data_IF_227428053842
#
_entry.id   IF_227428053842
#
_cell.length_a   1.000
_cell.length_b   1.000
_cell.length_c   1.000
_cell.angle_alpha   90.00
_cell.angle_beta   90.00
_cell.angle_gamma   90.00
#
_symmetry.space_group_name_H-M   'P 1'
#
loop_
_entity.id
_entity.type
_entity.pdbx_description
1 polymer ?
#
# COMPACT_ATOMS: atom_id res chain seq x y z
N UNK A 1 -19.57 -2.08 -34.74
CA UNK A 1 -18.29 -1.87 -34.13
C UNK A 1 -18.32 -2.87 -33.30
N UNK A 2 -17.46 -3.93 -32.87
CA UNK A 2 -17.21 -5.04 -32.40
C UNK A 2 -16.80 -4.63 -30.73
N UNK A 3 -16.65 -5.30 -29.88
CA UNK A 3 -16.33 -5.26 -28.35
C UNK A 3 -14.55 -4.59 -28.46
N UNK A 4 -14.00 -5.11 -29.09
CA UNK A 4 -12.61 -4.84 -29.22
C UNK A 4 -12.51 -3.23 -29.92
N UNK A 5 -13.24 -2.99 -30.40
CA UNK A 5 -12.85 -1.55 -30.93
C UNK A 5 -13.95 -0.29 -30.07
N UNK A 6 -14.81 -0.81 -29.55
CA UNK A 6 -15.50 -0.12 -28.40
C UNK A 6 -14.75 0.26 -27.43
N UNK A 7 -14.20 -1.06 -26.87
CA UNK A 7 -13.05 -0.68 -25.95
C UNK A 7 -12.07 0.16 -25.81
N UNK A 8 -11.50 -0.24 -26.81
CA UNK A 8 -10.01 0.83 -27.87
C UNK A 8 -10.72 2.70 -27.39
N UNK A 9 -11.40 2.61 -28.23
CA UNK A 9 -12.06 4.07 -27.59
C UNK A 9 -12.65 4.37 -26.78
N UNK A 10 -12.88 3.43 -25.59
CA UNK A 10 -13.69 3.83 -24.38
C UNK A 10 -11.70 4.28 -23.34
N UNK A 11 -10.93 3.46 -23.91
CA UNK A 11 -9.66 3.73 -23.23
C UNK A 11 -8.81 4.68 -23.70
N UNK A 12 -9.46 5.32 -24.93
CA UNK A 12 -8.69 6.63 -25.14
C UNK A 12 -9.69 7.85 -24.52
N UNK A 13 -10.44 7.71 -24.69
CA UNK A 13 -11.85 8.60 -24.19
C UNK A 13 -11.26 8.72 -22.74
N UNK A 14 -11.52 7.73 -21.43
CA UNK A 14 -12.04 7.50 -20.57
C UNK A 14 -10.76 8.58 -19.30
N UNK A 15 -11.04 9.25 -18.87
CA UNK A 15 -10.61 10.26 -17.65
C UNK A 15 -10.95 10.10 -16.52
N UNK A 16 -10.30 9.25 -16.09
CA UNK A 16 -10.88 9.53 -14.32
C UNK A 16 -9.70 10.72 -13.44
N UNK A 17 -10.50 11.99 -12.69
CA UNK A 17 -9.49 12.67 -12.30
C UNK A 17 -9.17 11.74 -10.68
N UNK A 18 -7.67 12.36 -10.23
CA UNK A 18 -7.20 12.23 -9.16
C UNK A 18 -7.97 13.50 -8.06
N UNK A 19 -9.47 13.23 -8.20
CA UNK A 19 -9.95 14.33 -7.02
C UNK A 19 -10.52 14.06 -6.05
N UNK A 20 -9.41 12.84 -4.71
CA UNK A 20 -9.60 12.68 -3.47
C UNK A 20 -7.80 13.04 -3.11
N UNK A 21 -7.68 13.58 -2.09
CA UNK A 21 -6.02 14.21 -1.39
C UNK A 21 -6.17 13.16 -0.35
N UNK A 22 -5.10 12.53 -0.26
CA UNK A 22 -4.43 12.19 1.36
C UNK A 22 -3.77 12.41 2.07
N UNK A 23 -3.93 13.10 3.49
CA UNK A 23 -3.78 13.85 3.56
C UNK A 23 -2.71 13.16 4.83
N UNK A 24 -2.13 12.07 4.70
CA UNK A 24 -1.32 11.65 5.78
C UNK A 24 -0.06 11.10 4.45
N UNK A 25 -0.31 10.64 3.10
CA UNK A 25 0.82 10.42 2.39
C UNK A 25 1.10 11.57 1.13
N UNK A 26 0.27 12.65 1.31
CA UNK A 26 0.58 13.81 0.69
C UNK A 26 0.30 13.76 -0.56
N UNK A 27 -0.70 13.21 -1.12
CA UNK A 27 -0.85 12.73 -2.78
C UNK A 27 -2.58 12.76 -3.66
N UNK A 28 -2.44 13.21 -4.02
CA UNK A 28 -3.84 13.08 -5.15
C UNK A 28 -3.93 11.85 -5.99
N UNK A 29 -5.27 11.08 -5.50
CA UNK A 29 -5.43 9.41 -5.84
C UNK A 29 -7.01 9.56 -6.02
N UNK A 30 -7.86 8.56 -6.73
CA UNK A 30 -9.04 8.09 -7.44
C UNK A 30 -9.05 7.14 -6.70
N UNK A 31 -10.47 6.61 -6.53
CA UNK A 31 -10.91 5.58 -5.95
C UNK A 31 -11.53 4.40 -6.31
N UNK A 32 -11.68 3.03 -6.29
CA UNK A 32 -12.47 2.35 -6.76
C UNK A 32 -14.04 2.57 -7.56
N UNK A 33 -14.50 3.84 -6.83
CA UNK A 33 -15.99 4.32 -6.79
C UNK A 33 -15.96 5.48 -7.77
N UNK A 34 -14.79 6.09 -7.65
CA UNK A 34 -14.81 7.59 -8.64
C UNK A 34 -14.41 7.18 -10.53
N UNK A 35 -13.98 5.50 -10.40
CA UNK A 35 -13.63 4.90 -11.95
C UNK A 35 -15.23 4.35 -12.14
N UNK A 36 -15.87 3.94 -11.26
CA UNK A 36 -17.08 3.19 -11.47
C UNK A 36 -18.05 3.91 -12.03
N UNK A 37 -18.24 5.72 -11.60
CA UNK A 37 -19.03 6.84 -11.78
C UNK A 37 -18.84 7.37 -12.86
N UNK A 38 -17.30 7.41 -13.67
CA UNK A 38 -16.66 7.56 -14.57
C UNK A 38 -17.18 6.85 -16.20
N UNK A 39 -17.55 5.95 -15.66
CA UNK A 39 -17.82 4.87 -16.63
C UNK A 39 -19.30 4.54 -17.27
N UNK A 40 -20.16 5.12 -16.42
CA UNK A 40 -21.89 5.02 -16.23
C UNK A 40 -22.10 5.58 -18.04
N UNK A 41 -20.91 6.66 -18.29
CA UNK A 41 -21.48 7.72 -19.52
C UNK A 41 -21.19 6.51 -20.84
N UNK A 42 -20.52 5.75 -20.27
CA UNK A 42 -19.79 4.96 -21.62
C UNK A 42 -20.75 4.29 -22.10
N UNK A 43 -21.69 3.35 -20.96
CA UNK A 43 -23.02 2.21 -21.09
C UNK A 43 -23.35 2.79 -22.20
N UNK A 44 -24.00 4.05 -22.09
CA UNK A 44 -25.01 4.82 -23.07
C UNK A 44 -24.14 4.74 -24.69
N UNK A 45 -22.87 5.53 -24.32
CA UNK A 45 -22.18 6.04 -25.83
C UNK A 45 -21.82 4.75 -26.42
N UNK A 46 -21.69 3.81 -25.78
CA UNK A 46 -20.81 2.63 -27.03
C UNK A 46 -21.98 1.33 -26.58
N UNK A 47 -23.05 1.79 -26.31
CA UNK A 47 -23.53 0.23 -25.98
C UNK A 47 -23.18 -1.27 -25.54
N UNK A 48 -22.35 -1.19 -24.36
CA UNK A 48 -21.78 -1.65 -23.57
C UNK A 48 -22.44 -1.79 -21.89
N UNK A 49 -21.63 -2.58 -21.29
CA UNK A 49 -21.91 -2.39 -19.81
C UNK A 49 -20.47 -3.40 -19.13
N UNK A 50 -20.20 -2.44 -18.07
CA UNK A 50 -19.15 -2.67 -16.98
C UNK A 50 -19.76 -3.77 -15.74
N UNK A 51 -19.36 -4.29 -15.40
CA UNK A 51 -19.08 -5.77 -14.33
C UNK A 51 -17.59 -5.85 -13.47
N UNK A 52 -17.60 -5.80 -11.84
CA UNK A 52 -16.15 -6.31 -11.09
C UNK A 52 -16.76 -7.03 -10.42
N UNK A 53 -16.43 -8.44 -10.74
CA UNK A 53 -16.54 -9.40 -9.39
C UNK A 53 -15.31 -9.62 -9.18
N UNK A 54 -15.87 -10.08 -8.08
CA UNK A 54 -14.53 -10.81 -6.94
C UNK A 54 -14.68 -12.01 -6.68
N UNK A 55 -13.15 -12.84 -6.65
CA UNK A 55 -12.94 -14.16 -5.86
C UNK A 55 -12.04 -14.41 -4.84
N UNK A 56 -12.36 -14.62 -3.96
CA UNK A 56 -11.59 -15.11 -2.76
C UNK A 56 -10.82 -17.00 -2.90
N UNK A 57 -9.32 -16.76 -2.93
CA UNK A 57 -8.67 -17.75 -3.19
C UNK A 57 -8.04 -18.36 -2.00
N UNK A 58 -8.67 -18.01 -0.78
CA UNK A 58 -7.92 -18.38 0.30
C UNK A 58 -6.53 -17.73 0.93
N UNK A 59 -6.60 -18.08 2.36
CA UNK A 59 -4.88 -17.31 2.72
C UNK A 59 -4.80 -15.27 2.64
N UNK A 60 -6.41 -14.62 2.79
CA UNK A 60 -6.53 -13.34 2.47
C UNK A 60 -6.10 -12.73 0.63
N UNK A 61 -6.38 -13.77 0.01
CA UNK A 61 -6.00 -13.65 -1.80
C UNK A 61 -7.30 -13.02 -2.22
N UNK A 62 -7.38 -12.34 -2.68
CA UNK A 62 -8.81 -11.78 -3.70
C UNK A 62 -7.99 -11.38 -5.12
N UNK A 63 -8.76 -11.99 -5.81
CA UNK A 63 -8.75 -11.80 -7.39
C UNK A 63 -10.04 -10.64 -7.50
N UNK A 64 -10.01 -9.74 -8.46
CA UNK A 64 -10.96 -8.56 -8.90
C UNK A 64 -11.00 -8.97 -10.55
N UNK A 65 -11.65 -8.85 -11.02
CA UNK A 65 -11.77 -9.05 -12.42
C UNK A 65 -13.11 -7.86 -13.15
N UNK A 66 -12.22 -7.60 -13.62
CA UNK A 66 -13.01 -6.11 -14.83
C UNK A 66 -13.61 -6.68 -15.75
N UNK A 67 -14.78 -6.23 -16.20
CA UNK A 67 -15.10 -6.75 -17.13
C UNK A 67 -15.99 -5.74 -18.01
N UNK A 68 -15.44 -5.79 -19.35
CA UNK A 68 -16.94 -4.73 -20.47
C UNK A 68 -17.29 -5.89 -21.14
N UNK A 69 -19.12 -5.82 -21.50
CA UNK A 69 -19.24 -6.58 -22.35
C UNK A 69 -20.37 -5.65 -23.42
N UNK A 70 -20.39 -6.09 -24.26
CA UNK A 70 -21.46 -5.86 -25.52
C UNK A 70 -23.08 -6.10 -24.67
N UNK A 71 -23.86 -5.30 -25.42
CA UNK A 71 -25.40 -4.87 -24.38
C UNK A 71 -25.55 -6.26 -24.57
N UNK A 72 -25.66 -6.78 -25.64
CA UNK A 72 -26.49 -8.08 -25.89
C UNK A 72 -25.39 -9.33 -24.97
N UNK A 73 -24.55 -9.29 -24.34
CA UNK A 73 -23.75 -10.21 -23.72
C UNK A 73 -23.00 -11.14 -24.24
N UNK A 74 -23.13 -10.93 -25.56
CA UNK A 74 -22.52 -12.02 -26.51
C UNK A 74 -20.96 -12.25 -26.51
N UNK A 75 -20.22 -10.80 -26.64
CA UNK A 75 -19.00 -10.71 -26.31
C UNK A 75 -18.15 -9.85 -25.36
N UNK A 76 -17.35 -9.98 -24.80
CA UNK A 76 -16.52 -9.40 -23.34
C UNK A 76 -15.42 -9.51 -23.80
N UNK A 77 -14.81 -8.78 -22.75
CA UNK A 77 -13.18 -8.46 -22.60
C UNK A 77 -12.73 -8.15 -20.68
N UNK A 78 -12.25 -9.12 -20.48
CA UNK A 78 -11.34 -8.63 -19.02
C UNK A 78 -10.48 -8.83 -18.43
N UNK A 79 -9.79 -8.07 -17.35
CA UNK A 79 -8.56 -7.65 -16.87
C UNK A 79 -8.89 -8.54 -15.43
N UNK A 80 -8.15 -8.62 -14.69
CA UNK A 80 -8.01 -9.03 -13.52
C UNK A 80 -7.02 -8.94 -12.62
N UNK A 81 -6.94 -8.28 -11.25
CA UNK A 81 -5.58 -8.32 -10.27
C UNK A 81 -6.03 -8.99 -9.66
N UNK A 82 -4.80 -9.21 -8.69
CA UNK A 82 -5.15 -9.95 -7.44
C UNK A 82 -4.20 -9.00 -6.36
N UNK A 83 -4.55 -9.04 -5.24
CA UNK A 83 -4.50 -8.54 -4.28
C UNK A 83 -4.45 -9.13 -2.84
N UNK A 84 -3.85 -8.78 -2.08
CA UNK A 84 -3.33 -9.57 -0.28
C UNK A 84 -4.27 -8.73 0.78
N UNK A 85 -4.72 -9.67 1.41
CA UNK A 85 -5.57 -8.78 2.88
C UNK A 85 -4.20 -8.88 3.85
N UNK A 86 -4.18 -7.67 4.25
CA UNK A 86 -2.88 -7.52 5.56
C UNK A 86 -3.69 -7.53 7.01
N UNK A 87 -3.85 -9.16 7.55
CA UNK A 87 -4.25 -9.12 8.61
C UNK A 87 -3.61 -8.94 9.48
N UNK A 88 -2.28 -8.21 9.70
CA UNK A 88 -1.82 -7.82 10.57
C UNK A 88 -1.74 -6.08 10.66
N UNK A 89 -2.68 -6.06 10.06
CA UNK A 89 -2.86 -4.45 9.93
C UNK A 89 -3.44 -3.55 11.50
N UNK A 90 -2.62 -3.00 12.36
CA UNK A 90 -3.11 -2.60 13.81
C UNK A 90 -4.27 -1.45 13.07
N UNK A 91 -5.41 -1.36 14.09
CA UNK A 91 -6.70 -0.70 14.26
C UNK A 91 -7.48 -1.21 13.42
N UNK A 92 -7.34 -2.08 12.03
CA UNK A 92 -8.78 -2.47 11.36
C UNK A 92 -9.32 -3.85 11.54
N UNK A 93 -10.53 -3.86 11.84
CA UNK A 93 -11.18 -4.99 12.25
C UNK A 93 -11.37 -5.92 10.62
N UNK A 94 -11.03 -7.43 10.61
CA UNK A 94 -11.12 -8.25 9.74
C UNK A 94 -12.21 -7.81 8.40
N UNK A 95 -13.52 -7.65 8.91
CA UNK A 95 -14.28 -6.80 7.56
C UNK A 95 -13.37 -5.62 6.78
N UNK A 96 -12.54 -4.85 7.66
CA UNK A 96 -12.60 -3.68 7.06
C UNK A 96 -10.98 -3.61 6.40
N UNK A 97 -10.31 -4.85 6.45
CA UNK A 97 -9.28 -5.30 5.77
C UNK A 97 -9.80 -5.74 5.02
N UNK A 98 -10.64 -6.79 4.30
CA UNK A 98 -11.21 -7.13 3.55
C UNK A 98 -11.54 -5.71 2.30
N UNK A 99 -12.45 -5.18 3.37
CA UNK A 99 -12.76 -3.87 2.24
C UNK A 99 -11.49 -3.07 1.96
N UNK A 100 -11.01 -2.89 2.36
CA UNK A 100 -9.49 -2.38 1.55
C UNK A 100 -8.61 -2.86 0.72
N UNK A 101 -8.71 -4.43 0.47
CA UNK A 101 -8.08 -5.17 -0.24
C UNK A 101 -8.96 -5.00 -1.94
N UNK A 102 -10.37 -5.17 -1.56
CA UNK A 102 -11.40 -5.14 -2.39
C UNK A 102 -11.73 -3.94 -2.48
N UNK A 103 -11.40 -2.81 -2.56
CA UNK A 103 -10.96 -1.48 -3.11
C UNK A 103 -9.57 -0.98 -4.03
N UNK A 104 -8.97 -1.96 -3.28
CA UNK A 104 -7.73 -2.04 -4.40
C UNK A 104 -7.56 -2.93 -5.39
N UNK A 105 -8.00 -4.18 -5.07
CA UNK A 105 -8.22 -5.31 -6.47
C UNK A 105 -9.38 -4.55 -7.05
N UNK A 106 -10.64 -3.86 -6.98
CA UNK A 106 -11.01 -3.34 -8.01
C UNK A 106 -10.70 -2.27 -8.73
N UNK A 107 -9.33 -1.22 -8.39
CA UNK A 107 -8.89 -0.24 -8.96
C UNK A 107 -7.70 -0.48 -9.84
N UNK A 108 -7.19 -1.87 -9.52
CA UNK A 108 -6.67 -2.00 -9.91
C UNK A 108 -7.27 -2.92 -11.35
N UNK A 109 -7.78 -3.94 -11.63
CA UNK A 109 -8.67 -4.71 -12.51
C UNK A 109 -9.30 -3.19 -13.26
N UNK A 110 -9.76 -2.72 -12.81
CA UNK A 110 -10.09 -1.74 -13.39
C UNK A 110 -9.05 -1.05 -14.53
N UNK A 111 -7.78 -0.61 -13.66
CA UNK A 111 -6.89 0.10 -14.37
C UNK A 111 -5.96 -1.00 -15.61
N UNK A 112 -6.25 -1.94 -14.98
CA UNK A 112 -5.80 -2.95 -16.34
C UNK A 112 -6.50 -2.97 -17.38
N UNK A 113 -7.67 -2.66 -17.28
CA UNK A 113 -8.86 -2.73 -18.50
C UNK A 113 -9.02 -1.77 -19.47
N UNK A 114 -8.52 -0.43 -18.38
CA UNK A 114 -9.45 0.75 -19.41
C UNK A 114 -7.52 1.41 -20.08
N UNK A 115 -6.85 0.28 -19.48
CA UNK A 115 -5.29 1.44 -19.25
C UNK A 115 -4.97 2.63 -19.07
N UNK A 116 -5.10 2.45 -17.46
CA UNK A 116 -5.24 3.97 -16.94
C UNK A 116 -3.97 4.62 -16.84
N UNK A 117 -3.00 5.04 -17.29
CA UNK A 117 -1.97 4.83 -17.43
C UNK A 117 -1.57 6.11 -16.39
N UNK A 118 -1.65 6.03 -14.83
CA UNK A 118 -1.47 7.42 -14.40
C UNK A 118 -1.07 6.91 -12.65
N UNK A 119 -0.93 5.89 -12.20
CA UNK A 119 0.55 5.15 -11.23
C UNK A 119 1.55 5.92 -11.70
N UNK A 120 1.87 7.06 -10.95
CA UNK A 120 3.13 7.14 -10.45
C UNK A 120 3.73 6.30 -10.07
N UNK A 121 4.55 5.57 -10.59
CA UNK A 121 5.47 3.98 -10.19
C UNK A 121 5.20 4.29 -8.66
N UNK A 122 4.66 3.25 -8.08
CA UNK A 122 5.08 3.28 -6.70
C UNK A 122 6.38 2.76 -6.68
N UNK A 123 7.35 2.18 -7.16
CA UNK A 123 8.55 2.05 -7.16
C UNK A 123 8.84 3.49 -6.91
N UNK A 124 8.38 4.32 -7.80
CA UNK A 124 9.73 5.44 -8.22
C UNK A 124 9.07 6.75 -6.75
N UNK A 125 8.36 6.28 -6.28
CA UNK A 125 7.91 6.81 -5.08
C UNK A 125 8.08 6.33 -3.71
N UNK A 126 8.26 5.00 -3.87
CA UNK A 126 8.93 4.03 -3.01
C UNK A 126 10.09 4.96 -2.65
N UNK A 127 10.33 6.00 -2.19
CA UNK A 127 11.44 6.40 -0.87
C UNK A 127 10.52 6.04 0.24
N UNK A 128 10.92 4.84 0.51
CA UNK A 128 11.51 4.06 2.01
C UNK A 128 12.90 4.77 1.88
N UNK A 129 12.88 6.11 1.83
CA UNK A 129 13.65 6.43 2.59
C UNK A 129 13.06 5.95 4.48
N UNK A 130 13.31 5.36 4.71
CA UNK A 130 13.62 4.94 6.08
C UNK A 130 13.99 6.09 6.48
N UNK A 131 13.66 7.09 7.11
CA UNK A 131 14.39 8.14 7.85
C UNK A 131 15.68 7.44 8.53
N UNK A 132 16.69 7.98 8.02
CA UNK A 132 17.85 7.27 8.48
C UNK A 132 18.58 7.64 9.50
N UNK A 133 18.08 6.52 10.51
CA UNK A 133 18.08 6.91 11.98
C UNK A 133 19.22 7.21 12.38
N UNK A 134 19.38 8.65 13.12
CA UNK A 134 20.22 9.58 13.35
C UNK A 134 21.58 8.71 13.81
N UNK A 135 22.96 8.06 13.23
CA UNK A 135 24.10 7.67 13.57
C UNK A 135 24.28 8.03 14.96
N UNK A 136 24.37 6.89 16.00
CA UNK A 136 24.93 6.89 17.47
C UNK A 136 26.10 6.67 17.08
N UNK A 137 26.68 8.01 17.53
CA UNK A 137 28.38 7.98 17.48
C UNK A 137 29.08 8.12 18.59
N UNK A 138 29.94 7.67 19.03
CA UNK A 138 30.24 7.09 20.41
C UNK A 138 31.33 8.60 20.75
N UNK A 139 30.71 8.88 21.82
CA UNK A 139 31.42 10.18 22.19
C UNK A 139 30.68 11.61 21.80
N UNK A 140 29.27 11.46 21.54
CA UNK A 140 27.91 12.19 20.98
C UNK A 140 27.70 12.57 22.27
N UNK A 141 26.83 13.60 22.79
CA UNK A 141 25.96 14.13 23.09
C UNK A 141 24.82 12.79 23.35
N UNK A 142 24.06 12.56 22.04
CA UNK A 142 23.36 11.32 22.13
C UNK A 142 24.08 9.62 23.09
N UNK A 143 25.02 9.47 22.86
CA UNK A 143 25.66 8.72 22.86
C UNK A 143 25.71 8.80 24.48
N UNK A 144 26.21 9.59 25.46
CA UNK A 144 25.77 10.00 26.91
C UNK A 144 24.80 9.83 27.52
N UNK A 145 23.67 10.58 26.98
CA UNK A 145 22.27 10.23 27.10
C UNK A 145 21.84 8.99 26.61
N UNK A 146 22.21 7.94 25.81
CA UNK A 146 22.29 6.28 25.85
C UNK A 146 22.77 5.90 27.10
N UNK A 147 23.67 6.11 27.10
CA UNK A 147 24.42 5.50 28.12
C UNK A 147 23.39 5.41 29.87
N UNK A 148 23.32 6.90 29.81
CA UNK A 148 22.44 7.16 31.29
C UNK A 148 21.02 6.37 31.18
N UNK A 149 20.92 6.49 30.10
CA UNK A 149 18.89 5.44 29.71
C UNK A 149 19.43 3.76 30.21
N UNK A 150 20.49 3.43 29.84
CA UNK A 150 20.41 1.98 30.44
C UNK A 150 21.38 1.87 31.94
N UNK A 151 21.98 2.61 32.28
CA UNK A 151 22.35 3.02 33.61
C UNK A 151 20.78 2.96 34.83
N UNK A 152 19.72 3.79 33.90
CA UNK A 152 18.14 4.16 34.83
C UNK A 152 17.23 2.78 34.45
N UNK A 153 18.11 1.74 34.02
CA UNK A 153 17.23 0.32 33.26
C UNK A 153 16.61 0.48 32.13
N UNK A 154 16.79 1.67 31.23
CA UNK A 154 16.58 1.21 30.03
C UNK A 154 17.14 0.07 28.56
N UNK A 155 16.45 -0.62 28.01
CA UNK A 155 16.73 -2.08 27.11
C UNK A 155 17.77 -0.88 25.81
N UNK A 156 18.92 -1.66 25.32
CA UNK A 156 19.30 -1.46 24.17
C UNK A 156 18.61 -1.30 23.17
N UNK A 157 17.52 -2.18 23.31
CA UNK A 157 16.59 -2.53 21.61
C UNK A 157 16.13 -1.14 21.79
N UNK A 158 15.89 -0.69 23.18
CA UNK A 158 15.24 1.09 22.74
C UNK A 158 16.19 1.80 21.85
N UNK A 159 16.85 1.98 22.48
CA UNK A 159 18.03 2.53 21.74
C UNK A 159 18.00 2.38 19.84
N UNK A 160 18.61 0.88 19.70
CA UNK A 160 18.69 0.71 18.21
C UNK A 160 17.20 1.18 17.41
N UNK A 161 15.91 1.09 17.98
CA UNK A 161 14.26 1.59 17.54
C UNK A 161 14.90 2.63 17.31
N UNK A 162 15.57 3.86 18.04
CA UNK A 162 16.27 5.24 17.65
C UNK A 162 16.82 5.82 16.71
N UNK A 163 18.30 5.24 16.90
CA UNK A 163 19.14 5.74 15.94
C UNK A 163 19.55 3.70 15.35
N UNK A 164 20.58 4.73 14.59
CA UNK A 164 21.62 3.41 14.09
C UNK A 164 22.88 3.47 14.45
N UNK A 165 23.28 2.49 14.94
CA UNK A 165 23.88 1.86 15.94
C UNK A 165 25.45 0.31 15.44
N UNK A 166 26.00 0.60 15.08
CA UNK A 166 27.27 -0.17 14.92
C UNK A 166 27.21 -0.91 15.86
N UNK A 167 27.15 -2.54 14.77
CA UNK A 167 27.56 -3.66 15.49
C UNK A 167 28.44 -3.94 16.75
N UNK A 168 29.72 -3.11 16.83
CA UNK A 168 30.60 -3.00 17.92
C UNK A 168 29.91 -2.30 18.81
N UNK A 169 29.77 -0.78 18.91
CA UNK A 169 29.03 0.17 19.84
C UNK A 169 27.64 -0.72 20.19
N UNK A 170 27.03 -1.36 19.46
CA UNK A 170 25.57 -1.93 20.27
C UNK A 170 26.14 -3.58 21.24
N UNK A 171 27.44 -3.96 21.04
CA UNK A 171 27.69 -4.77 21.53
C UNK A 171 28.42 -4.70 22.90
N UNK A 172 28.76 -3.45 22.74
CA UNK A 172 29.62 -2.50 23.86
C UNK A 172 28.46 -1.70 24.56
N UNK A 173 27.21 -1.40 24.08
CA UNK A 173 26.08 -1.27 25.16
C UNK A 173 25.46 -2.45 25.60
N UNK A 174 25.38 -3.37 25.05
CA UNK A 174 24.64 -4.28 25.90
C UNK A 174 25.65 -4.77 27.07
N UNK A 175 27.21 -4.69 26.96
CA UNK A 175 27.77 -4.80 28.29
C UNK A 175 27.59 -4.02 29.44
N UNK A 176 26.75 -2.73 29.25
CA UNK A 176 26.23 -2.12 30.33
C UNK A 176 25.36 -2.59 31.39
N UNK A 177 24.42 -3.24 29.67
CA UNK A 177 22.94 -3.58 30.46
C UNK A 177 22.95 -4.79 31.22
N UNK A 178 24.38 -5.88 31.05
CA UNK A 178 24.53 -7.00 31.98
C UNK A 178 25.30 -6.94 33.45
N UNK A 179 25.97 -5.59 32.94
CA UNK A 179 26.98 -5.25 34.53
C UNK A 179 25.47 -4.67 35.46
N UNK A 180 24.16 -4.53 34.77
CA UNK A 180 23.74 -3.95 36.39
C UNK A 180 22.67 -5.14 36.74
N UNK A 181 22.45 -6.09 36.07
CA UNK A 181 22.10 -7.49 36.27
C UNK A 181 22.91 -8.17 37.52
N UNK A 182 24.09 -8.18 37.25
CA UNK A 182 24.90 -8.87 38.29
C UNK A 182 25.32 -8.04 39.48
N UNK A 183 25.13 -6.53 40.07
CA UNK A 183 25.12 -5.58 40.85
C UNK A 183 23.53 -5.94 41.92
N UNK A 184 22.88 -6.77 41.61
CA UNK A 184 21.29 -6.85 42.31
C UNK A 184 21.22 -8.36 42.85
N UNK A 185 22.52 -8.88 43.27
CA UNK A 185 22.31 -9.87 43.70
C UNK A 185 23.04 -10.00 45.07
#
# INVERSE_FOLDING_TARGET
MNIHEKLSLIQQEFKAKKSRYNSFGKYNFRSAEDILEALKPFNKKYNVYFTVNEKYHGDGIIESVASVFDADGANFIEASAVVGVDFNQKGMQVPQQFGSASSYGKKYALGNLLLIDDTADADATNTHSKESKPKLLKGSDNWSKALSYIQSGGSVTTIVSKYDVSIQDKSELKSYEVRKSNTKA
#
